data_IF_172158680144
#
_entry.id   IF_172158680144
#
_cell.length_a   1.000
_cell.length_b   1.000
_cell.length_c   1.000
_cell.angle_alpha   90.00
_cell.angle_beta   90.00
_cell.angle_gamma   90.00
#
_symmetry.space_group_name_H-M   'P 1'
#
loop_
_entity.id
_entity.type
_entity.pdbx_description
1 polymer ?
#
# COMPACT_ATOMS: atom_id res chain seq x y z
N UNK A 1 -6.78 -7.86 19.93
CA UNK A 1 -6.88 -8.51 21.19
C UNK A 1 -8.04 -10.09 21.59
N UNK A 2 -9.07 -9.65 21.55
CA UNK A 2 -10.24 -10.72 21.99
C UNK A 2 -10.00 -12.16 20.20
N UNK A 3 -9.70 -11.67 19.20
CA UNK A 3 -9.37 -12.22 18.23
C UNK A 3 -8.23 -13.76 18.14
N UNK A 4 -7.21 -12.02 18.78
CA UNK A 4 -5.82 -12.61 19.15
C UNK A 4 -5.66 -14.15 20.15
N UNK A 5 -6.66 -13.69 21.27
CA UNK A 5 -6.27 -15.21 22.13
C UNK A 5 -7.83 -16.07 21.27
N UNK A 6 -8.65 -15.75 21.10
CA UNK A 6 -9.99 -16.77 20.11
C UNK A 6 -8.68 -17.50 19.38
N UNK A 7 -7.56 -17.22 18.11
CA UNK A 7 -7.14 -17.71 17.32
C UNK A 7 -6.30 -19.08 18.27
N UNK A 8 -5.62 -18.25 19.31
CA UNK A 8 -5.09 -19.07 20.33
C UNK A 8 -5.51 -20.62 21.02
N UNK A 9 -6.90 -20.01 21.24
CA UNK A 9 -7.88 -21.36 21.65
C UNK A 9 -7.61 -22.34 20.44
N UNK A 10 -7.60 -22.08 19.34
CA UNK A 10 -8.08 -22.82 18.18
C UNK A 10 -7.06 -23.80 17.69
N UNK A 11 -5.76 -22.80 17.94
CA UNK A 11 -4.57 -22.88 17.21
C UNK A 11 -3.52 -23.70 18.09
N UNK A 12 -4.00 -23.75 19.71
CA UNK A 12 -2.59 -23.68 20.54
C UNK A 12 -1.30 -23.09 20.42
N UNK A 13 -1.07 -22.34 19.56
CA UNK A 13 -0.22 -21.44 19.44
C UNK A 13 0.18 -19.92 19.33
N UNK A 14 1.01 -19.03 19.01
CA UNK A 14 1.28 -17.61 18.47
C UNK A 14 2.43 -17.58 17.26
N UNK A 15 2.84 -18.83 17.34
CA UNK A 15 3.82 -18.89 16.11
C UNK A 15 3.06 -18.60 14.60
N UNK A 16 3.63 -17.19 13.83
CA UNK A 16 2.92 -17.12 12.99
C UNK A 16 2.95 -17.99 11.72
N UNK A 17 3.85 -18.26 11.26
CA UNK A 17 4.25 -20.01 10.42
C UNK A 17 3.79 -20.81 11.17
N UNK A 18 3.47 -21.46 11.97
CA UNK A 18 1.96 -22.47 12.32
C UNK A 18 0.81 -22.03 12.02
N UNK A 19 0.49 -20.95 12.85
CA UNK A 19 -0.98 -20.37 12.08
C UNK A 19 -1.07 -20.23 10.66
N UNK A 20 -0.27 -19.83 10.05
CA UNK A 20 -0.82 -19.86 8.26
C UNK A 20 -0.73 -21.06 7.83
N UNK A 21 0.34 -22.14 8.45
CA UNK A 21 0.16 -23.45 7.76
C UNK A 21 -1.37 -24.23 8.39
N UNK A 22 -1.66 -23.86 9.52
CA UNK A 22 -3.03 -24.67 10.21
C UNK A 22 -4.00 -23.89 9.49
N UNK A 23 -3.90 -22.52 8.42
CA UNK A 23 -4.77 -21.95 8.22
C UNK A 23 -5.12 -22.32 6.85
N UNK A 24 -3.74 -22.74 6.18
CA UNK A 24 -3.90 -22.86 4.65
C UNK A 24 -4.17 -24.73 4.45
N UNK A 25 -4.12 -25.38 6.14
CA UNK A 25 -4.56 -26.77 5.57
C UNK A 25 -5.72 -26.98 6.45
N UNK A 26 -6.48 -26.60 6.58
CA UNK A 26 -7.92 -26.31 6.92
C UNK A 26 -8.09 -26.83 7.67
N UNK A 27 -6.81 -27.18 8.94
CA UNK A 27 -7.22 -27.71 10.12
C UNK A 27 -7.38 -26.46 11.47
N UNK A 28 -7.77 -25.35 10.94
CA UNK A 28 -8.27 -24.76 12.01
C UNK A 28 -9.75 -25.25 12.39
N UNK A 29 -10.26 -25.83 13.55
CA UNK A 29 -10.74 -26.36 14.15
C UNK A 29 -12.16 -25.60 14.47
N UNK A 30 -12.45 -24.82 13.13
CA UNK A 30 -13.66 -23.49 13.66
C UNK A 30 -14.38 -23.41 12.33
N UNK A 31 -15.79 -22.96 12.68
CA UNK A 31 -17.07 -22.76 11.93
C UNK A 31 -16.52 -21.16 10.67
N UNK A 32 -16.72 -21.92 9.51
CA UNK A 32 -16.54 -20.73 8.28
C UNK A 32 -16.84 -19.07 9.03
N UNK A 33 -18.12 -19.29 9.63
CA UNK A 33 -18.76 -18.08 10.15
C UNK A 33 -17.72 -17.37 10.99
N UNK A 34 -17.34 -18.25 12.28
CA UNK A 34 -16.06 -18.12 13.34
C UNK A 34 -15.18 -17.32 12.78
N UNK A 35 -14.46 -17.96 11.68
CA UNK A 35 -13.26 -17.55 10.96
C UNK A 35 -13.13 -16.14 10.33
N UNK A 36 -14.66 -16.11 9.60
CA UNK A 36 -15.11 -14.88 8.75
C UNK A 36 -14.84 -13.55 10.27
N UNK A 37 -15.72 -14.05 11.27
CA UNK A 37 -15.75 -12.92 12.11
C UNK A 37 -14.50 -12.44 12.72
N UNK A 38 -13.78 -13.33 13.20
CA UNK A 38 -12.39 -13.27 14.02
C UNK A 38 -11.30 -12.26 12.93
N UNK A 39 -11.24 -12.70 11.04
CA UNK A 39 -10.97 -11.94 10.10
C UNK A 39 -11.22 -10.54 9.96
N UNK A 40 -12.65 -10.14 10.05
CA UNK A 40 -13.40 -8.98 10.39
C UNK A 40 -12.72 -7.75 11.59
N UNK A 41 -13.02 -8.94 12.88
CA UNK A 41 -12.22 -8.22 14.44
C UNK A 41 -10.81 -8.00 13.62
N UNK A 42 -9.84 -8.52 13.06
CA UNK A 42 -8.71 -8.22 12.61
C UNK A 42 -8.37 -7.09 11.90
N UNK A 43 -9.14 -6.94 10.59
CA UNK A 43 -9.22 -6.14 9.65
C UNK A 43 -10.05 -5.44 10.21
N UNK A 44 -10.69 -5.03 11.09
CA UNK A 44 -11.71 -3.16 11.68
C UNK A 44 -10.55 -2.97 12.55
N UNK A 45 -9.52 -3.84 13.59
CA UNK A 45 -8.50 -3.02 14.33
C UNK A 45 -7.15 -2.17 13.05
N UNK A 46 -7.05 -2.95 12.01
CA UNK A 46 -6.22 -2.63 10.95
C UNK A 46 -6.26 -1.23 10.49
N UNK A 47 -7.95 -1.70 9.85
CA UNK A 47 -8.58 -0.63 9.22
C UNK A 47 -8.51 0.75 10.33
N UNK A 48 -8.61 0.94 11.90
CA UNK A 48 -8.64 1.87 12.12
C UNK A 48 -7.21 2.21 12.62
N UNK A 49 -6.44 1.82 12.00
CA UNK A 49 -4.90 2.33 12.30
C UNK A 49 -4.21 2.84 10.80
N UNK A 50 -4.98 1.82 9.84
CA UNK A 50 -4.60 2.61 8.40
C UNK A 50 -5.90 4.04 8.22
N UNK A 51 -6.27 4.79 8.83
CA UNK A 51 -7.30 5.38 8.86
C UNK A 51 -8.13 5.29 7.39
N UNK A 52 -8.85 3.96 7.26
CA UNK A 52 -9.80 3.23 6.15
C UNK A 52 -11.13 4.40 6.68
N UNK A 53 -11.71 4.76 5.32
CA UNK A 53 -13.14 5.34 5.12
C UNK A 53 -14.07 4.70 5.90
N UNK A 54 -14.85 4.86 6.93
CA UNK A 54 -14.84 5.89 7.69
C UNK A 54 -14.35 6.00 8.83
N UNK A 55 -13.36 5.37 9.01
CA UNK A 55 -12.65 4.63 10.75
C UNK A 55 -11.54 5.82 10.74
N UNK A 56 -11.42 7.21 10.12
CA UNK A 56 -10.23 8.37 9.83
C UNK A 56 -10.37 9.06 11.05
N UNK A 57 -11.30 9.62 11.67
CA UNK A 57 -12.14 10.66 12.36
C UNK A 57 -10.76 11.14 13.19
N UNK A 58 -10.37 10.07 13.96
CA UNK A 58 -8.85 10.22 14.79
C UNK A 58 -7.81 10.87 14.05
N UNK A 59 -7.50 10.15 12.75
CA UNK A 59 -6.07 10.84 12.25
C UNK A 59 -5.83 12.55 12.17
N UNK A 60 -6.89 13.34 11.67
CA UNK A 60 -6.67 14.91 11.50
C UNK A 60 -6.35 15.25 12.69
N UNK A 61 -7.19 15.05 13.67
CA UNK A 61 -7.09 15.78 15.28
C UNK A 61 -5.71 15.21 15.77
N UNK A 62 -4.89 14.18 15.41
CA UNK A 62 -4.12 13.43 15.93
C UNK A 62 -2.92 13.98 15.00
N UNK A 63 -2.78 14.54 14.04
CA UNK A 63 -1.86 14.96 13.08
C UNK A 63 -1.25 16.64 13.57
N UNK A 64 -2.46 16.92 13.77
CA UNK A 64 -2.72 18.38 14.27
C UNK A 64 -1.86 18.97 15.54
N UNK A 65 -2.61 18.16 16.34
CA UNK A 65 -1.62 17.89 17.58
C UNK A 65 -0.30 17.93 17.77
N UNK A 66 0.05 16.55 17.31
CA UNK A 66 1.66 15.98 17.64
C UNK A 66 2.45 16.75 17.33
N UNK A 67 3.48 16.56 17.68
CA UNK A 67 4.75 17.09 17.12
C UNK A 67 5.25 16.32 15.57
N UNK A 68 5.38 17.65 14.57
CA UNK A 68 5.54 17.16 13.27
C UNK A 68 6.67 15.84 12.95
N UNK A 69 7.24 15.50 13.71
CA UNK A 69 8.52 14.70 13.72
C UNK A 69 7.74 13.07 14.17
N UNK A 70 6.58 13.79 14.77
CA UNK A 70 5.76 12.14 15.85
C UNK A 70 5.11 11.87 14.22
N UNK A 71 4.98 12.42 13.83
CA UNK A 71 3.33 12.25 12.60
C UNK A 71 3.96 11.49 11.57
N UNK A 72 5.34 11.59 11.33
CA UNK A 72 5.73 10.89 10.34
C UNK A 72 5.68 9.07 10.39
N UNK A 73 5.75 8.89 11.77
CA UNK A 73 6.18 7.57 12.72
C UNK A 73 4.25 7.22 12.55
N UNK A 74 3.23 8.17 12.57
CA UNK A 74 1.95 7.85 13.24
C UNK A 74 1.52 7.47 11.91
N UNK A 75 2.14 8.00 10.65
CA UNK A 75 0.95 8.08 9.19
C UNK A 75 1.05 5.99 8.68
N UNK A 76 0.76 5.58 9.49
CA UNK A 76 -0.49 4.52 9.32
C UNK A 76 -0.10 3.22 8.17
N UNK A 77 1.47 3.53 8.23
CA UNK A 77 2.18 2.53 7.04
C UNK A 77 2.19 0.68 8.00
N UNK A 78 2.06 1.02 9.56
CA UNK A 78 1.98 -0.56 10.25
C UNK A 78 0.76 -1.01 10.32
N UNK A 79 -0.48 -0.64 10.04
CA UNK A 79 -2.01 -0.88 9.46
C UNK A 79 -1.97 -1.92 8.64
N UNK A 80 -1.07 -1.04 7.16
CA UNK A 80 -1.05 -1.68 6.03
C UNK A 80 -0.40 -2.87 5.95
N UNK A 81 0.56 -3.08 6.52
CA UNK A 81 1.71 -4.21 6.39
C UNK A 81 0.85 -5.33 7.38
N UNK A 82 0.44 -5.11 8.42
CA UNK A 82 -0.59 -5.86 8.97
C UNK A 82 -1.20 -6.47 8.04
N UNK A 83 -2.40 -5.88 7.38
CA UNK A 83 -3.16 -6.31 6.29
C UNK A 83 -2.20 -7.72 5.65
N UNK A 84 -1.49 -6.85 5.14
CA UNK A 84 -0.34 -8.23 4.52
C UNK A 84 -0.06 -9.28 5.22
N UNK A 85 0.81 -9.28 5.70
CA UNK A 85 1.22 -9.97 7.00
C UNK A 85 0.24 -11.23 7.68
N UNK A 86 -1.09 -10.67 8.76
CA UNK A 86 -1.85 -11.13 9.31
C UNK A 86 -3.38 -11.34 8.46
N UNK A 87 -4.23 -10.81 7.75
CA UNK A 87 -5.26 -11.03 6.97
C UNK A 87 -4.89 -11.71 5.98
N UNK A 88 -4.23 -11.30 5.02
CA UNK A 88 -3.64 -12.50 3.83
C UNK A 88 -2.83 -13.78 4.18
N UNK A 89 -2.16 -13.50 5.46
CA UNK A 89 -1.23 -15.14 5.83
C UNK A 89 -2.54 -15.84 6.72
N UNK A 90 -3.13 -15.28 7.13
CA UNK A 90 -4.04 -16.37 7.76
C UNK A 90 -5.20 -16.51 7.68
N UNK A 91 -6.06 -15.30 6.50
CA UNK A 91 -7.52 -15.44 6.45
C UNK A 91 -7.51 -15.09 5.04
N UNK A 92 -7.32 -15.97 3.94
CA UNK A 92 -6.55 -15.49 2.67
C UNK A 92 -8.23 -15.37 2.10
N UNK A 93 -9.30 -16.54 1.93
CA UNK A 93 -10.46 -16.42 1.67
C UNK A 93 -11.42 -15.77 2.45
N UNK A 94 -11.13 -15.20 4.06
CA UNK A 94 -12.50 -14.28 4.34
C UNK A 94 -12.09 -13.09 3.91
N UNK A 95 -10.57 -13.26 3.90
CA UNK A 95 -10.03 -11.46 2.98
C UNK A 95 -10.44 -11.51 1.66
N UNK A 96 -11.26 -12.05 0.66
CA UNK A 96 -11.58 -12.22 -0.36
C UNK A 96 -12.93 -11.77 -0.17
N UNK A 97 -14.01 -12.59 0.67
CA UNK A 97 -15.21 -12.30 0.74
C UNK A 97 -15.98 -11.24 1.34
N UNK A 98 -14.55 -9.97 2.20
CA UNK A 98 -14.70 -8.59 2.31
C UNK A 98 -14.43 -7.52 1.22
N UNK A 99 -13.63 -8.06 0.24
CA UNK A 99 -13.18 -7.36 -0.36
C UNK A 99 -13.85 -6.33 -1.43
N UNK A 100 -14.83 -6.88 -2.03
CA UNK A 100 -16.00 -5.33 -2.07
C UNK A 100 -16.02 -4.62 -1.64
N UNK A 101 -16.23 -4.77 -0.42
CA UNK A 101 -16.81 -4.04 0.28
C UNK A 101 -15.46 -3.02 0.55
N UNK A 102 -14.09 -3.64 0.68
CA UNK A 102 -12.73 -2.80 0.89
C UNK A 102 -12.25 -2.23 -0.02
N UNK A 103 -12.94 -2.47 -1.34
CA UNK A 103 -12.37 -2.22 -2.48
C UNK A 103 -13.36 -0.57 -2.56
N UNK A 104 -14.59 -0.68 -2.06
CA UNK A 104 -15.33 0.28 -2.55
C UNK A 104 -14.89 1.60 -1.50
N UNK A 105 -14.39 1.01 0.12
CA UNK A 105 -14.29 2.05 0.94
C UNK A 105 -13.10 2.69 0.72
N UNK A 106 -12.03 1.90 -0.15
CA UNK A 106 -10.84 2.14 -0.71
C UNK A 106 -11.35 3.39 -1.80
N UNK A 107 -11.86 2.93 -2.82
CA UNK A 107 -12.34 4.04 -3.34
C UNK A 107 -13.03 5.60 -3.10
N UNK A 108 -13.99 4.77 -1.85
CA UNK A 108 -15.01 6.67 -1.56
C UNK A 108 -13.16 7.31 -0.78
N UNK A 109 -12.38 6.35 -0.09
CA UNK A 109 -11.78 7.13 0.87
C UNK A 109 -10.54 7.97 -0.34
N UNK A 110 -10.50 7.88 -1.67
CA UNK A 110 -9.23 7.91 -2.17
C UNK A 110 -10.06 9.23 -2.25
N UNK A 111 -11.30 9.39 -2.55
CA UNK A 111 -12.02 10.68 -3.32
C UNK A 111 -12.46 11.42 -2.33
N UNK A 112 -13.04 11.11 -0.80
CA UNK A 112 -13.13 11.86 -0.24
C UNK A 112 -12.57 12.61 0.42
N UNK A 113 -11.46 11.64 0.79
CA UNK A 113 -9.59 12.63 1.09
C UNK A 113 -9.27 13.40 0.60
N UNK A 114 -9.30 13.51 -0.42
CA UNK A 114 -8.97 14.14 -1.85
C UNK A 114 -9.66 15.73 -2.06
N UNK A 115 -10.98 15.58 -1.72
CA UNK A 115 -11.86 16.55 -1.61
C UNK A 115 -11.88 17.03 -0.29
N UNK A 116 -11.78 16.45 0.93
CA UNK A 116 -11.69 17.33 2.36
C UNK A 116 -10.24 17.96 2.01
N UNK A 117 -9.00 16.99 1.53
CA UNK A 117 -7.95 17.90 1.66
C UNK A 117 -7.57 19.38 0.84
N UNK A 118 -8.95 19.23 -0.14
CA UNK A 118 -8.98 20.71 -1.03
C UNK A 118 -9.51 22.20 -0.20
N UNK A 119 -10.09 21.44 1.09
CA UNK A 119 -10.89 22.81 1.73
C UNK A 119 -10.09 22.84 2.60
N UNK A 120 -9.06 22.73 2.83
CA UNK A 120 -8.07 22.33 4.44
C UNK A 120 -7.32 24.01 4.14
N UNK A 121 -7.14 24.49 4.99
CA UNK A 121 -6.18 25.47 4.98
C UNK A 121 -5.24 25.33 6.11
N UNK A 122 -5.26 24.50 7.25
CA UNK A 122 -4.41 23.92 8.32
C UNK A 122 -3.19 22.56 7.24
N UNK A 123 -2.23 22.93 7.24
CA UNK A 123 -1.23 22.51 6.24
C UNK A 123 -1.01 20.44 6.89
N UNK A 124 -1.22 20.58 7.92
CA UNK A 124 -1.26 19.51 9.06
C UNK A 124 -2.21 18.44 8.90
N UNK A 125 -3.57 19.32 8.70
CA UNK A 125 -4.90 18.91 8.64
C UNK A 125 -4.89 18.58 6.67
N UNK A 126 -4.34 18.85 6.09
CA UNK A 126 -4.22 19.11 4.61
C UNK A 126 -3.58 17.30 4.72
N UNK A 127 -2.41 17.61 4.98
CA UNK A 127 -1.46 16.36 5.12
C UNK A 127 -2.16 15.46 5.81
N UNK A 128 -2.64 15.43 6.39
CA UNK A 128 -3.64 14.35 7.37
C UNK A 128 -4.59 13.23 6.25
N UNK A 129 -5.19 14.34 5.37
CA UNK A 129 -6.35 13.72 4.34
C UNK A 129 -5.74 13.34 3.21
N UNK A 130 -4.56 14.12 2.66
CA UNK A 130 -4.00 13.36 1.70
C UNK A 130 -3.04 12.05 2.24
N UNK A 131 -2.83 11.98 3.48
CA UNK A 131 -2.57 10.16 3.67
C UNK A 131 -3.93 9.90 4.22
N UNK A 132 -4.50 9.70 4.33
CA UNK A 132 -5.61 8.97 4.15
C UNK A 132 -6.05 8.48 2.55
N UNK A 133 -6.16 9.37 1.84
CA UNK A 133 -6.57 9.18 0.32
C UNK A 133 -5.85 8.32 -0.43
N UNK A 134 -4.10 8.64 0.43
CA UNK A 134 -2.81 7.90 -0.39
C UNK A 134 -2.95 6.47 0.07
N UNK A 135 -3.64 6.59 1.31
CA UNK A 135 -3.28 4.82 1.80
C UNK A 135 -4.76 4.14 1.58
N UNK A 136 -5.92 4.97 0.95
CA UNK A 136 -7.02 4.48 0.35
C UNK A 136 -6.89 3.75 -0.78
N UNK A 137 -5.73 4.17 -1.68
CA UNK A 137 -5.30 3.86 -2.67
C UNK A 137 -4.67 2.38 -2.66
N UNK A 138 -3.45 2.29 -1.15
CA UNK A 138 -3.29 0.60 -0.87
C UNK A 138 -4.13 -0.26 -1.06
N UNK A 139 -5.00 0.22 0.02
CA UNK A 139 -6.36 -0.38 0.43
C UNK A 139 -6.75 -1.27 -1.21
N UNK A 140 -7.06 -0.42 -2.36
CA UNK A 140 -7.68 -0.75 -3.41
C UNK A 140 -6.67 -1.55 -4.26
N UNK A 141 -5.77 -1.01 -4.07
CA UNK A 141 -4.68 -2.01 -4.99
C UNK A 141 -4.32 -3.62 -3.99
N UNK A 142 -4.47 -3.76 -2.64
CA UNK A 142 -3.96 -4.98 -2.35
C UNK A 142 -5.42 -5.63 -2.03
N UNK A 143 -6.35 -5.25 -2.13
CA UNK A 143 -7.92 -6.18 -2.24
C UNK A 143 -8.34 -6.21 -3.51
N UNK A 144 -7.89 -5.79 -4.44
CA UNK A 144 -7.98 -6.48 -6.20
C UNK A 144 -7.46 -7.57 -6.09
N UNK A 145 -7.08 -8.39 -5.42
CA UNK A 145 -6.29 -10.02 -5.81
C UNK A 145 -5.76 -10.10 -7.41
N UNK A 146 -4.96 -9.21 -7.57
CA UNK A 146 -4.32 -9.25 -8.94
C UNK A 146 -2.94 -9.23 -8.71
N UNK A 147 -2.23 -9.99 -8.86
CA UNK A 147 -0.60 -9.64 -9.28
C UNK A 147 -0.30 -8.15 -9.16
N UNK A 148 -0.30 -7.73 -9.82
CA UNK A 148 -0.12 -5.83 -10.48
C UNK A 148 -0.99 -5.10 -9.77
N UNK A 149 -2.42 -5.47 -9.25
CA UNK A 149 -2.50 -4.32 -7.74
C UNK A 149 -1.89 -5.18 -6.84
N UNK A 150 -1.67 -5.84 -6.22
CA UNK A 150 -0.57 -6.67 -4.89
C UNK A 150 0.00 -5.52 -5.06
N UNK A 151 1.35 -5.83 -6.03
CA UNK A 151 2.87 -5.35 -6.57
C UNK A 151 2.33 -3.87 -6.00
N UNK A 152 1.72 -2.95 -6.81
CA UNK A 152 1.31 -2.06 -6.69
C UNK A 152 0.85 -1.09 -5.35
N UNK A 153 0.32 -2.08 -4.62
CA UNK A 153 -0.07 -1.61 -3.21
C UNK A 153 1.24 -1.50 -2.35
N UNK A 154 1.95 -2.53 -2.28
CA UNK A 154 3.07 -3.02 -1.75
C UNK A 154 4.63 -1.73 -2.21
N UNK A 155 4.40 -1.58 -3.57
CA UNK A 155 5.68 -0.24 -3.54
C UNK A 155 4.64 0.74 -3.20
N UNK A 156 3.26 1.19 -3.70
CA UNK A 156 3.18 2.45 -2.67
C UNK A 156 2.99 2.42 -1.38
N UNK A 157 2.97 1.59 -0.50
CA UNK A 157 3.29 1.66 1.04
C UNK A 157 4.69 1.94 1.47
N UNK A 158 5.82 1.70 0.36
CA UNK A 158 7.43 2.21 0.22
C UNK A 158 7.32 3.75 0.02
N UNK A 159 6.56 3.89 -1.30
CA UNK A 159 6.63 5.41 -1.79
C UNK A 159 5.96 6.39 -0.65
N UNK A 160 4.73 5.84 -0.30
CA UNK A 160 4.21 7.05 0.81
C UNK A 160 5.20 6.87 1.82
N UNK A 161 5.89 6.40 2.15
CA UNK A 161 6.83 6.49 3.77
C UNK A 161 7.81 7.17 3.30
N UNK A 162 8.57 7.21 2.41
CA UNK A 162 9.47 8.07 1.98
C UNK A 162 8.86 9.63 1.63
N UNK A 163 7.38 9.80 0.73
CA UNK A 163 6.77 11.13 0.52
C UNK A 163 6.25 11.58 1.76
N UNK A 164 5.25 10.94 2.62
CA UNK A 164 5.23 11.46 4.09
C UNK A 164 6.23 12.06 4.40
N UNK A 165 7.61 11.72 4.91
CA UNK A 165 8.56 11.27 5.38
C UNK A 165 9.20 12.71 5.32
N UNK A 166 9.48 13.18 3.74
CA UNK A 166 9.83 14.70 3.39
C UNK A 166 8.96 15.82 3.36
N UNK A 167 7.31 14.89 2.94
CA UNK A 167 6.63 16.07 3.84
C UNK A 167 6.55 16.86 4.86
N UNK A 168 6.38 16.40 5.86
CA UNK A 168 6.72 16.36 7.13
C UNK A 168 7.58 16.94 7.49
N UNK A 169 8.92 16.63 6.94
CA UNK A 169 10.19 17.19 7.41
C UNK A 169 10.00 18.83 6.91
N UNK A 170 9.87 19.01 5.45
CA UNK A 170 9.29 20.11 4.77
C UNK A 170 8.59 21.02 5.68
N UNK A 171 7.17 20.52 6.33
CA UNK A 171 6.17 21.12 6.84
C UNK A 171 6.70 21.60 8.42
N UNK A 172 7.45 20.91 8.99
CA UNK A 172 8.48 21.29 10.42
C UNK A 172 9.04 22.31 10.07
N UNK A 173 10.28 22.50 9.00
CA UNK A 173 11.17 23.11 8.61
C UNK A 173 10.19 25.10 8.20
N UNK A 174 9.13 24.17 7.63
CA UNK A 174 8.36 25.56 7.62
C UNK A 174 8.17 26.26 8.81
N UNK A 175 7.46 25.73 9.46
CA UNK A 175 6.85 26.07 11.30
C UNK A 175 8.02 26.71 11.41
N UNK A 176 8.88 26.25 11.66
CA UNK A 176 9.98 26.99 12.35
C UNK A 176 10.37 28.33 11.65
N UNK A 177 10.75 28.64 10.77
CA UNK A 177 10.68 29.72 10.40
C UNK A 177 9.61 30.52 10.48
N UNK A 178 8.01 30.17 10.17
CA UNK A 178 7.22 30.88 10.13
C UNK A 178 6.17 31.24 11.50
N UNK A 179 6.47 29.92 12.33
CA UNK A 179 5.31 29.93 13.96
C UNK A 179 3.92 29.53 13.18
N UNK A 180 3.38 28.83 11.92
CA UNK A 180 2.17 28.64 11.71
C UNK A 180 1.84 27.61 10.79
N UNK A 181 0.86 26.72 10.66
CA UNK A 181 0.50 25.73 9.42
C UNK A 181 -0.42 26.43 8.50
N UNK A 182 -0.97 27.47 9.01
CA UNK A 182 -2.47 28.14 7.99
C UNK A 182 -1.79 28.94 6.54
N UNK A 183 -1.90 28.23 5.54
CA UNK A 183 -1.74 28.33 4.48
C UNK A 183 -2.37 29.92 4.51
N UNK A 184 -2.93 30.58 4.74
CA UNK A 184 -3.66 32.14 4.55
C UNK A 184 -2.27 32.97 4.99
N UNK A 185 -1.36 32.52 5.91
CA UNK A 185 -0.50 33.20 6.12
C UNK A 185 0.92 33.21 5.49
N UNK A 186 1.01 32.50 4.32
CA UNK A 186 1.94 32.33 3.18
C UNK A 186 1.83 32.89 2.44
N UNK A 187 2.62 32.85 1.32
CA UNK A 187 2.66 33.84 0.22
C UNK A 187 3.91 34.18 -0.54
N UNK A 188 4.30 33.57 -2.04
CA UNK A 188 5.24 34.68 -2.37
C UNK A 188 6.71 33.92 -1.87
N UNK A 189 6.72 32.59 -1.15
CA UNK A 189 8.31 32.41 -0.61
C UNK A 189 9.27 32.14 -1.92
N UNK A 190 8.35 31.91 -2.93
CA UNK A 190 9.69 30.83 -4.01
C UNK A 190 10.75 31.84 -4.06
N UNK A 191 10.60 33.09 -3.84
CA UNK A 191 11.59 34.10 -4.07
C UNK A 191 12.58 34.43 -2.96
N UNK A 192 12.39 34.35 -2.17
CA UNK A 192 13.23 33.99 -1.04
C UNK A 192 13.62 32.89 0.09
N UNK A 193 13.39 31.73 -0.36
CA UNK A 193 13.26 30.33 -0.05
C UNK A 193 13.51 29.78 -1.58
N UNK A 194 14.02 29.51 -2.05
CA UNK A 194 14.16 28.78 -3.49
C UNK A 194 14.30 27.58 -3.49
N UNK A 195 15.65 27.36 -2.58
CA UNK A 195 15.83 25.45 -2.34
C UNK A 195 14.47 24.91 -1.72
N UNK A 196 14.01 24.99 -0.90
CA UNK A 196 12.90 25.16 0.21
C UNK A 196 11.54 24.32 -0.56
N UNK A 197 11.70 25.88 -1.79
CA UNK A 197 10.43 25.50 -2.98
C UNK A 197 11.06 24.86 -3.38
N UNK A 198 11.52 24.43 -3.87
CA UNK A 198 12.30 23.24 -5.36
C UNK A 198 11.95 22.06 -4.06
N UNK A 199 12.36 21.55 -3.19
CA UNK A 199 12.24 20.35 -2.52
C UNK A 199 10.56 20.35 -2.15
N UNK A 200 10.20 21.09 -2.03
CA UNK A 200 8.53 20.73 -1.90
C UNK A 200 8.02 20.68 -2.94
N UNK A 201 8.28 21.02 -4.18
CA UNK A 201 7.74 21.24 -4.92
C UNK A 201 7.74 19.86 -5.93
N UNK A 202 9.11 19.65 -5.85
CA UNK A 202 9.66 17.95 -5.92
C UNK A 202 8.81 16.44 -5.17
N UNK A 203 8.30 17.14 -3.83
CA UNK A 203 7.57 16.17 -2.68
C UNK A 203 6.52 16.10 -3.81
N UNK A 204 5.79 17.34 -3.89
CA UNK A 204 4.68 17.38 -4.07
C UNK A 204 4.20 16.61 -5.64
N UNK A 205 5.43 16.71 -6.26
CA UNK A 205 5.19 16.33 -7.95
C UNK A 205 4.79 14.51 -7.82
N UNK A 206 5.86 14.35 -6.42
CA UNK A 206 6.17 12.62 -6.01
C UNK A 206 4.86 12.43 -6.22
N UNK A 207 3.73 13.06 -5.14
CA UNK A 207 2.77 12.57 -3.97
C UNK A 207 1.52 12.91 -4.82
N UNK A 208 1.55 13.57 -5.92
CA UNK A 208 0.91 14.20 -7.03
C UNK A 208 0.45 13.07 -8.17
N UNK A 209 1.58 11.70 -8.00
CA UNK A 209 2.14 10.68 -9.37
C UNK A 209 2.29 11.46 -10.71
N UNK A 210 3.49 12.23 -10.58
CA UNK A 210 3.71 12.73 -11.54
C UNK A 210 4.67 11.21 -12.86
N UNK A 211 4.65 11.18 -13.46
CA UNK A 211 5.27 10.55 -14.27
C UNK A 211 6.91 10.51 -14.24
N UNK A 212 7.71 9.61 -14.24
CA UNK A 212 9.07 9.53 -13.51
C UNK A 212 9.14 9.57 -12.10
N UNK A 213 8.45 9.75 -11.59
CA UNK A 213 8.53 9.75 -9.89
C UNK A 213 7.89 8.48 -9.23
N UNK A 214 8.08 8.26 -7.98
CA UNK A 214 7.89 7.18 -7.40
C UNK A 214 6.61 6.66 -7.41
N UNK A 215 5.39 7.51 -6.78
CA UNK A 215 4.35 8.09 -6.49
C UNK A 215 3.59 7.36 -8.01
N UNK A 216 3.87 7.61 -8.86
CA UNK A 216 3.16 7.35 -10.48
C UNK A 216 3.14 5.93 -10.78
N UNK A 217 4.23 5.43 -10.49
CA UNK A 217 4.27 3.72 -10.73
C UNK A 217 3.70 3.07 -9.67
N UNK A 218 3.57 2.97 -8.25
CA UNK A 218 2.81 2.91 -7.53
C UNK A 218 0.78 3.04 -7.66
N UNK A 219 0.51 4.28 -7.79
CA UNK A 219 -1.33 4.27 -8.43
C UNK A 219 -1.37 4.18 -9.22
N UNK A 220 0.06 3.91 -10.33
CA UNK A 220 -0.65 3.22 -12.25
C UNK A 220 -0.97 1.86 -12.02
N UNK A 221 0.21 1.25 -11.10
CA UNK A 221 0.05 -0.46 -10.61
C UNK A 221 -1.10 -0.75 -10.44
N UNK A 222 -1.38 -0.06 -9.01
CA UNK A 222 -3.23 -0.36 -8.42
C UNK A 222 -3.82 0.03 -9.21
N UNK A 223 -4.59 0.64 -9.81
CA UNK A 223 -5.39 1.28 -10.85
C UNK A 223 -5.51 0.23 -12.42
N UNK A 224 -4.54 -0.27 -13.04
CA UNK A 224 -4.37 -0.91 -13.70
C UNK A 224 -4.88 -2.70 -13.02
N UNK A 225 -3.64 -3.01 -11.70
CA UNK A 225 -4.36 -3.77 -11.80
C UNK A 225 -5.71 -4.14 -10.78
N UNK A 226 -6.56 -3.04 -10.26
CA UNK A 226 -8.09 -2.66 -9.96
C UNK A 226 -8.59 -2.50 -11.36
N UNK A 227 -8.19 -2.59 -12.49
CA UNK A 227 -9.20 -2.67 -14.05
C UNK A 227 -9.23 -4.12 -14.44
N UNK A 228 -8.14 -5.20 -14.32
CA UNK A 228 -8.40 -6.50 -14.26
C UNK A 228 -8.82 -7.47 -13.06
N UNK A 229 -9.09 -6.75 -11.72
CA UNK A 229 -9.98 -7.64 -10.95
C UNK A 229 -10.83 -8.10 -11.04
N UNK A 230 -10.90 -9.53 -10.50
CA UNK A 230 -12.40 -10.40 -10.70
C UNK A 230 -13.37 -10.14 -9.96
N UNK A 231 -13.30 -8.93 -8.85
CA UNK A 231 -14.22 -8.82 -7.74
C UNK A 231 -15.19 -8.15 -8.17
N UNK A 232 -16.62 -8.43 -7.39
CA UNK A 232 -17.60 -7.70 -8.12
C UNK A 232 -17.23 -6.06 -7.76
N UNK A 233 -17.90 -5.33 -9.47
CA UNK A 233 -18.26 -4.14 -9.60
C UNK A 233 -16.79 -3.57 -9.31
N UNK A 234 -15.54 -3.95 -9.78
CA UNK A 234 -14.41 -3.69 -9.43
C UNK A 234 -13.84 -2.31 -10.41
N UNK A 235 -14.98 -2.59 -12.09
CA UNK A 235 -14.49 -1.40 -12.63
C UNK A 235 -15.13 -0.16 -12.54
N UNK A 236 -15.99 0.06 -11.97
CA UNK A 236 -17.09 0.74 -11.17
C UNK A 236 -15.98 1.68 -10.48
N UNK A 237 -15.57 0.88 -9.23
CA UNK A 237 -14.82 1.46 -8.00
C UNK A 237 -13.25 1.66 -9.03
N UNK A 238 -12.76 1.74 -9.73
CA UNK A 238 -11.57 1.89 -10.18
C UNK A 238 -11.75 2.95 -11.35
N UNK A 239 -12.97 3.53 -12.08
CA UNK A 239 -12.97 4.24 -12.39
C UNK A 239 -13.19 5.37 -11.45
N UNK A 240 -13.95 5.24 -10.45
CA UNK A 240 -14.18 6.43 -9.26
C UNK A 240 -13.04 6.57 -8.54
N UNK A 241 -12.20 6.07 -8.31
CA UNK A 241 -11.08 5.91 -7.90
C UNK A 241 -10.12 7.13 -8.59
N UNK A 242 -9.96 6.65 -10.01
CA UNK A 242 -9.29 7.04 -11.39
C UNK A 242 -9.60 8.90 -11.16
N UNK A 243 -10.67 9.48 -10.82
CA UNK A 243 -11.10 10.80 -10.42
C UNK A 243 -10.54 11.40 -9.21
N UNK A 244 -10.18 10.62 -7.94
CA UNK A 244 -9.24 10.52 -7.13
C UNK A 244 -7.37 11.37 -7.78
N UNK A 245 -7.34 10.94 -8.85
CA UNK A 245 -6.09 11.46 -8.81
C UNK A 245 -5.79 12.63 -9.24
N UNK A 246 -7.43 13.23 -9.91
CA UNK A 246 -7.10 14.82 -10.34
C UNK A 246 -7.73 15.01 -9.13
N UNK A 247 -7.81 14.87 -8.19
CA UNK A 247 -8.73 15.31 -6.74
C UNK A 247 -6.91 15.88 -6.47
N UNK A 248 -6.38 14.83 -6.23
CA UNK A 248 -5.04 14.89 -5.92
C UNK A 248 -4.39 15.93 -6.00
N UNK A 249 -3.83 15.50 -7.27
CA UNK A 249 -2.78 16.67 -8.01
C UNK A 249 -3.67 17.79 -7.86
N UNK A 250 -4.70 18.31 -7.83
CA UNK A 250 -5.77 19.56 -7.35
C UNK A 250 -5.19 20.28 -6.12
N UNK A 251 -5.50 19.74 -4.90
CA UNK A 251 -5.37 19.99 -2.92
C UNK A 251 -3.74 20.19 -3.49
N UNK A 252 -2.43 19.57 -4.29
CA UNK A 252 -1.25 19.70 -3.67
C UNK A 252 -0.79 20.67 -4.88
N UNK A 253 -1.19 20.95 -6.06
CA UNK A 253 -1.00 22.02 -6.57
C UNK A 253 -1.43 23.25 -6.38
N UNK A 254 -2.33 23.61 -5.73
CA UNK A 254 -3.28 24.78 -4.68
C UNK A 254 -2.31 24.90 -4.20
N UNK A 255 -1.97 23.80 -3.07
CA UNK A 255 -1.29 24.21 -2.01
C UNK A 255 -0.23 24.65 -2.49
N UNK A 256 0.95 24.29 -2.79
CA UNK A 256 2.01 24.73 -3.52
C UNK A 256 1.93 26.57 -3.65
N UNK A 257 0.63 27.03 -4.93
CA UNK A 257 0.47 27.71 -5.39
C UNK A 257 0.39 28.94 -4.44
N UNK A 258 -0.93 28.54 -3.11
CA UNK A 258 -0.99 29.73 -2.10
C UNK A 258 0.36 29.88 -1.37
N UNK A 259 1.21 28.81 -0.84
CA UNK A 259 2.21 28.92 0.07
C UNK A 259 3.48 29.34 -0.41
N UNK A 260 3.77 29.38 -1.79
CA UNK A 260 5.16 29.70 -2.67
C UNK A 260 4.77 30.08 -3.50
N UNK A 261 4.04 30.46 -3.85
CA UNK A 261 3.58 31.56 -5.12
C UNK A 261 2.20 32.34 -4.67
N UNK A 262 1.90 33.46 -6.05
CA UNK A 262 1.16 35.10 -5.63
C UNK A 262 1.68 36.14 -4.62
N UNK A 263 1.27 36.81 -4.10
CA UNK A 263 1.48 37.85 -3.44
C UNK A 263 1.90 37.54 -2.30
N UNK A 264 3.08 38.27 -1.29
CA UNK A 264 3.32 38.38 -0.05
C UNK A 264 2.29 38.01 0.65
N UNK A 265 1.93 36.78 2.10
CA UNK A 265 1.22 36.97 2.73
C UNK A 265 1.41 38.16 3.77
N UNK A 266 0.37 37.99 4.94
CA UNK A 266 0.67 38.82 5.99
C UNK A 266 1.39 39.08 7.20
N UNK A 267 2.61 38.37 7.00
CA UNK A 267 3.59 38.33 7.97
C UNK A 267 5.21 38.60 7.05
N UNK A 268 5.53 39.29 6.05
CA UNK A 268 6.52 39.10 5.77
C UNK A 268 7.66 39.44 6.08
N UNK A 269 7.67 40.43 6.93
CA UNK A 269 8.57 40.70 7.67
C UNK A 269 9.42 40.53 9.29
N UNK A 270 8.69 39.12 9.72
CA UNK A 270 9.13 38.11 10.39
C UNK A 270 9.82 36.98 10.11
N UNK A 271 10.14 36.53 9.11
CA UNK A 271 10.85 36.33 8.43
C UNK A 271 12.70 35.63 9.35
N UNK A 272 12.36 34.87 9.93
CA UNK A 272 13.72 34.40 10.70
C UNK A 272 14.17 33.45 9.65
N UNK A 273 15.22 33.45 8.81
CA UNK A 273 16.52 32.45 7.98
C UNK A 273 16.39 32.71 7.07
N UNK A 274 17.29 31.77 6.49
CA UNK A 274 17.96 31.65 5.70
C UNK A 274 17.17 30.78 4.62
N UNK A 275 17.34 30.26 3.70
CA UNK A 275 17.05 28.98 2.58
C UNK A 275 17.15 28.05 3.49
N UNK A 276 17.31 26.86 2.86
CA UNK A 276 18.13 25.74 3.61
C UNK A 276 19.36 25.61 4.34
N UNK A 277 19.61 25.10 5.11
CA UNK A 277 21.21 25.12 5.45
C UNK A 277 21.48 24.07 4.93
N UNK A 278 22.89 23.12 4.72
CA UNK A 278 23.69 22.64 4.52
C UNK A 278 22.79 21.48 5.07
N UNK A 279 23.06 21.39 6.13
CA UNK A 279 22.42 19.67 7.02
C UNK A 279 21.00 19.83 6.45
N UNK A 280 19.92 20.81 6.62
CA UNK A 280 18.73 20.06 5.84
C UNK A 280 18.52 19.46 4.74
N UNK A 281 19.96 20.79 3.76
CA UNK A 281 20.18 19.86 2.19
C UNK A 281 20.65 18.60 2.27
N UNK A 282 21.41 18.10 3.38
CA UNK A 282 21.23 16.92 3.49
C UNK A 282 20.36 15.74 3.83
N UNK A 283 19.62 16.17 4.37
CA UNK A 283 18.11 15.89 4.86
C UNK A 283 17.63 15.40 3.65
N UNK A 284 17.27 16.04 3.10
CA UNK A 284 16.06 16.15 1.94
C UNK A 284 16.53 15.90 0.74
N UNK A 285 17.97 16.12 0.22
CA UNK A 285 18.30 15.49 -1.21
C UNK A 285 18.50 13.73 -1.03
N UNK A 286 18.80 13.20 -0.07
CA UNK A 286 18.30 11.70 -0.32
C UNK A 286 16.65 11.16 -0.49
N UNK A 287 16.07 11.92 -0.24
CA UNK A 287 14.43 11.68 -0.70
C UNK A 287 14.38 11.82 -2.46
N UNK A 288 14.82 13.10 -2.67
CA UNK A 288 14.19 14.12 -4.28
C UNK A 288 15.36 12.77 -5.22
N UNK A 289 16.27 12.07 -4.52
CA UNK A 289 17.12 11.03 -5.46
C UNK A 289 16.06 10.11 -5.18
N UNK A 290 15.74 9.34 -4.70
CA UNK A 290 14.84 8.03 -4.10
C UNK A 290 13.69 8.09 -5.07
N UNK A 291 12.79 9.21 -5.13
CA UNK A 291 11.82 9.19 -5.35
C UNK A 291 12.25 9.61 -6.93
N UNK A 292 13.07 9.99 -7.72
CA UNK A 292 13.65 9.80 -9.06
C UNK A 292 14.13 8.57 -9.37
N UNK A 293 14.69 7.65 -8.50
CA UNK A 293 15.68 6.46 -8.57
C UNK A 293 14.56 5.59 -8.88
N UNK A 294 13.34 5.88 -7.69
CA UNK A 294 11.94 4.23 -7.75
C UNK A 294 11.43 4.61 -8.80
N UNK A 295 11.09 6.04 -9.57
CA UNK A 295 9.92 6.12 -10.39
C UNK A 295 10.82 6.02 -11.41
N UNK A 296 12.54 5.69 -12.20
CA UNK A 296 12.79 5.69 -13.01
C UNK A 296 13.56 4.38 -12.84
N UNK A 297 13.92 3.86 -12.53
CA UNK A 297 14.49 2.32 -11.80
C UNK A 297 13.16 1.18 -11.53
N UNK A 298 12.12 1.80 -11.33
CA UNK A 298 11.07 0.71 -10.78
C UNK A 298 11.03 -0.80 -11.01
N UNK A 299 11.78 -1.31 -12.40
CA UNK A 299 12.08 -2.84 -12.80
C UNK A 299 12.92 -3.10 -11.68
N UNK A 300 13.78 -2.42 -10.75
CA UNK A 300 15.28 -2.82 -10.12
C UNK A 300 14.30 -3.11 -8.25
N UNK A 301 13.31 -2.43 -8.40
CA UNK A 301 12.73 -2.51 -6.81
C UNK A 301 11.34 -3.44 -6.68
N UNK A 302 10.79 -3.29 -7.90
CA UNK A 302 9.69 -4.63 -8.48
C UNK A 302 10.08 -5.81 -8.16
N UNK A 303 11.74 -6.04 -8.61
CA UNK A 303 11.41 -7.46 -8.50
C UNK A 303 11.93 -8.17 -6.90
N UNK A 304 11.78 -7.41 -5.66
CA UNK A 304 12.16 -7.70 -4.84
C UNK A 304 10.14 -8.14 -4.06
N UNK A 305 9.26 -7.38 -4.75
CA UNK A 305 8.11 -6.87 -4.76
C UNK A 305 7.68 -8.69 -5.35
N UNK A 306 7.74 -8.17 -6.76
CA UNK A 306 7.06 -9.38 -7.50
C UNK A 306 7.18 -11.05 -6.94
N UNK A 307 8.13 -11.50 -6.01
CA UNK A 307 8.45 -12.55 -5.43
C UNK A 307 7.16 -12.75 -4.36
N UNK A 308 7.33 -11.56 -3.80
CA UNK A 308 5.54 -11.61 -2.98
C UNK A 308 4.47 -11.85 -3.45
N UNK A 309 4.18 -10.80 -4.23
CA UNK A 309 2.78 -10.36 -4.79
C UNK A 309 2.78 -12.14 -5.76
N UNK A 310 3.69 -12.73 -6.50
CA UNK A 310 3.39 -14.20 -6.95
C UNK A 310 3.43 -15.07 -5.71
N UNK A 311 4.18 -15.56 -4.78
CA UNK A 311 3.87 -16.24 -3.88
C UNK A 311 2.35 -16.19 -2.83
N UNK A 312 1.82 -14.44 -2.77
CA UNK A 312 0.64 -13.86 -2.04
C UNK A 312 -0.49 -14.71 -2.93
N UNK A 313 -0.33 -14.71 -4.07
CA UNK A 313 -1.36 -14.92 -5.28
C UNK A 313 -1.23 -16.23 -5.57
N UNK A 314 -0.56 -16.81 -5.41
CA UNK A 314 -0.87 -18.33 -5.54
C UNK A 314 -1.15 -18.98 -4.09
N UNK A 315 -1.00 -18.61 -3.00
CA UNK A 315 -1.40 -19.28 -1.89
C UNK A 315 -3.46 -18.88 -2.00
N UNK A 316 -3.68 -17.39 -2.48
CA UNK A 316 -4.95 -17.38 -2.54
C UNK A 316 -5.81 -18.11 -3.79
N UNK A 317 -5.08 -18.62 -5.06
CA UNK A 317 -5.68 -19.22 -6.08
C UNK A 317 -5.66 -21.04 -5.68
N UNK A 318 -4.78 -21.74 -4.95
CA UNK A 318 -4.67 -22.53 -3.99
C UNK A 318 -6.23 -22.96 -3.41
N UNK A 319 -6.27 -21.94 -2.14
CA UNK A 319 -8.05 -21.80 -1.87
C UNK A 319 -9.06 -22.31 -2.78
N UNK A 320 -8.98 -21.66 -4.47
CA UNK A 320 -9.73 -21.02 -5.11
C UNK A 320 -9.97 -22.33 -5.94
N UNK A 321 -8.86 -23.50 -5.66
CA UNK A 321 -9.13 -24.99 -6.36
C UNK A 321 -9.41 -25.77 -5.72
N UNK A 322 -9.86 -25.78 -4.13
CA UNK A 322 -10.38 -26.85 -2.99
C UNK A 322 -11.92 -26.54 -3.47
N UNK A 323 -12.34 -25.33 -4.07
CA UNK A 323 -13.73 -25.20 -3.98
C UNK A 323 -14.51 -25.44 -4.87
N UNK A 324 -13.70 -25.60 -6.08
CA UNK A 324 -13.99 -26.09 -7.44
C UNK A 324 -13.71 -27.19 -7.85
N UNK A 325 -15.22 -28.35 -7.43
CA UNK A 325 -15.37 -29.34 -8.04
C UNK A 325 -14.91 -29.53 -9.47
N UNK A 326 -13.75 -30.04 -9.63
CA UNK A 326 -12.99 -30.05 -10.60
C UNK A 326 -13.51 -30.94 -11.75
N UNK A 327 -13.35 -30.68 -12.97
CA UNK A 327 -14.13 -31.95 -14.19
C UNK A 327 -12.63 -32.78 -14.28
N UNK A 328 -13.43 -33.66 -14.58
CA UNK A 328 -12.24 -35.52 -14.57
C UNK A 328 -11.18 -35.30 -15.70
N UNK A 329 -10.83 -33.75 -16.36
CA UNK A 329 -9.74 -34.21 -17.69
C UNK A 329 -8.82 -33.10 -17.44
N UNK A 330 -7.88 -34.01 -16.29
CA UNK A 330 -6.65 -33.47 -15.53
C UNK A 330 -5.60 -33.72 -16.66
N UNK A 331 -4.57 -33.09 -17.03
CA UNK A 331 -3.86 -33.38 -17.95
C UNK A 331 -2.64 -34.06 -17.25
N UNK A 332 -1.64 -34.55 -17.77
CA UNK A 332 -0.98 -35.78 -17.31
C UNK A 332 0.39 -34.38 -16.95
N UNK A 333 0.40 -33.63 -17.83
CA UNK A 333 1.44 -32.36 -17.45
C UNK A 333 0.96 -31.34 -16.16
N UNK A 334 -0.19 -31.41 -15.74
CA UNK A 334 -0.88 -30.56 -14.90
C UNK A 334 -0.15 -31.83 -13.06
N UNK A 335 -0.11 -32.99 -13.40
CA UNK A 335 0.60 -34.39 -12.20
C UNK A 335 1.51 -33.71 -12.15
N UNK A 336 2.39 -33.40 -13.02
CA UNK A 336 3.84 -33.34 -12.95
C UNK A 336 4.20 -32.02 -12.83
N UNK A 337 3.26 -31.22 -13.04
CA UNK A 337 3.67 -30.18 -12.40
C UNK A 337 3.29 -30.03 -10.63
N UNK A 338 2.61 -30.38 -10.24
CA UNK A 338 2.10 -30.40 -8.68
C UNK A 338 3.54 -31.37 -8.14
N UNK A 339 3.56 -32.78 -8.45
CA UNK A 339 4.46 -33.31 -8.26
C UNK A 339 5.69 -32.88 -7.93
N UNK A 340 6.57 -31.72 -9.14
CA UNK A 340 7.54 -31.05 -8.88
C UNK A 340 7.81 -29.81 -8.13
N UNK A 341 6.59 -29.54 -7.81
CA UNK A 341 6.16 -28.49 -6.95
C UNK A 341 6.41 -28.98 -5.42
N UNK A 342 5.37 -30.29 -5.10
CA UNK A 342 5.93 -30.83 -3.95
C UNK A 342 7.47 -31.50 -3.72
N UNK A 343 8.31 -31.57 -4.60
CA UNK A 343 9.45 -32.26 -4.39
C UNK A 343 10.31 -30.62 -3.92
N UNK A 344 10.10 -29.68 -4.82
CA UNK A 344 10.80 -28.32 -4.29
C UNK A 344 10.32 -27.68 -3.03
N UNK A 345 9.20 -27.97 -2.32
CA UNK A 345 8.64 -26.97 -1.89
C UNK A 345 7.91 -28.57 -0.62
N UNK A 346 8.87 -28.96 0.27
CA UNK A 346 8.18 -29.93 1.13
C UNK A 346 7.50 -29.47 1.98
N UNK A 347 7.26 -28.28 2.55
CA UNK A 347 6.37 -27.82 3.39
C UNK A 347 5.02 -27.54 3.18
N UNK A 348 4.49 -27.77 1.63
CA UNK A 348 3.34 -27.35 1.09
C UNK A 348 2.63 -29.25 1.18
N UNK A 349 1.55 -29.23 1.74
CA UNK A 349 0.51 -30.39 2.54
C UNK A 349 0.72 -31.35 1.47
N UNK A 350 0.91 -32.52 2.16
CA UNK A 350 0.59 -34.02 1.32
C UNK A 350 -0.89 -34.53 0.98
N UNK A 351 -1.49 -33.39 1.29
CA UNK A 351 -3.21 -33.74 1.25
C UNK A 351 -4.06 -33.34 -0.07
N UNK A 352 -2.99 -32.54 -0.44
CA UNK A 352 -3.80 -32.12 -2.15
C UNK A 352 -3.92 -33.51 -3.01
N UNK A 353 -4.06 -34.52 -2.15
CA UNK A 353 -4.38 -35.81 -3.19
C UNK A 353 -5.67 -35.70 -3.64
N UNK A 354 -5.58 -35.21 -4.58
CA UNK A 354 -6.68 -35.04 -5.78
C UNK A 354 -7.37 -33.96 -6.06
N UNK A 355 -7.10 -32.97 -5.87
CA UNK A 355 -7.27 -31.90 -6.52
C UNK A 355 -6.36 -31.44 -7.73
N UNK A 356 -6.81 -31.15 -9.06
CA UNK A 356 -6.24 -30.69 -10.34
C UNK A 356 -6.07 -29.13 -9.47
N UNK A 357 -4.69 -28.74 -10.46
CA UNK A 357 -4.59 -26.99 -11.05
C UNK A 357 -5.60 -26.78 -11.81
N UNK A 358 -6.27 -25.65 -11.51
CA UNK A 358 -7.15 -24.77 -12.33
C UNK A 358 -6.61 -24.16 -13.83
N UNK A 359 -7.31 -24.69 -15.08
CA UNK A 359 -6.97 -24.97 -16.05
C UNK A 359 -5.99 -24.14 -16.80
N UNK A 360 -6.11 -22.83 -16.14
CA UNK A 360 -5.26 -21.29 -16.67
C UNK A 360 -4.14 -21.25 -16.05
N UNK A 361 -3.44 -21.51 -15.50
CA UNK A 361 -2.51 -21.63 -14.84
C UNK A 361 -1.36 -21.99 -15.76
N UNK A 362 -0.86 -21.29 -17.28
CA UNK A 362 0.26 -21.56 -18.31
C UNK A 362 1.45 -22.15 -17.74
N UNK A 363 1.84 -23.50 -17.74
CA UNK A 363 3.11 -23.51 -17.38
C UNK A 363 4.48 -23.33 -17.51
N UNK A 364 4.23 -22.18 -18.18
CA UNK A 364 4.96 -20.78 -18.64
C UNK A 364 5.42 -20.13 -16.88
N UNK A 365 4.06 -19.94 -16.15
CA UNK A 365 4.18 -19.24 -14.95
C UNK A 365 4.32 -19.74 -13.60
N UNK A 366 4.45 -21.30 -13.80
CA UNK A 366 5.40 -21.33 -12.56
C UNK A 366 6.68 -21.88 -12.96
N UNK A 367 6.89 -21.63 -14.16
CA UNK A 367 8.50 -21.69 -14.41
C UNK A 367 9.30 -20.62 -13.88
N UNK A 368 8.42 -19.57 -13.68
CA UNK A 368 8.80 -18.06 -13.09
C UNK A 368 8.81 -17.81 -11.64
N UNK A 369 8.60 -18.86 -11.18
CA UNK A 369 8.21 -18.52 -9.70
C UNK A 369 9.30 -20.18 -8.88
N UNK A 370 10.44 -20.00 -9.70
CA UNK A 370 11.49 -20.68 -9.28
C UNK A 370 12.69 -19.94 -9.61
N UNK A 371 13.55 -19.61 -8.51
CA UNK A 371 14.60 -19.26 -8.79
C UNK A 371 15.88 -19.79 -9.47
N UNK A 372 16.07 -19.28 -10.52
CA UNK A 372 16.98 -19.48 -11.82
C UNK A 372 18.56 -19.69 -11.12
N UNK A 373 18.71 -20.14 -10.06
CA UNK A 373 19.74 -20.70 -9.36
C UNK A 373 20.18 -21.95 -9.06
N UNK A 374 19.99 -22.62 -9.94
CA UNK A 374 20.77 -23.77 -10.62
C UNK A 374 21.36 -24.24 -11.88
N UNK A 375 22.40 -23.79 -11.65
CA UNK A 375 23.47 -24.81 -12.38
C UNK A 375 23.23 -25.66 -12.37
N UNK A 376 23.15 -26.62 -13.95
CA UNK A 376 23.75 -28.36 -13.54
C UNK A 376 25.06 -28.03 -13.29
N UNK A 377 25.40 -28.81 -12.31
CA UNK A 377 26.37 -29.19 -11.98
C UNK A 377 26.69 -30.32 -13.13
N UNK A 378 28.06 -29.69 -14.00
CA UNK A 378 28.68 -30.48 -14.75
C UNK A 378 29.75 -31.54 -13.80
N UNK A 379 29.34 -32.53 -13.42
CA UNK A 379 30.24 -33.64 -13.58
C UNK A 379 30.33 -34.87 -14.18
N UNK A 380 31.12 -35.08 -14.78
CA UNK A 380 32.24 -36.37 -15.66
C UNK A 380 32.13 -36.35 -16.97
N UNK A 381 33.54 -35.95 -17.08
CA UNK A 381 34.22 -36.57 -17.68
C UNK A 381 35.22 -35.73 -18.33
#
# INVERSE_FOLDING_TARGET
LVAILWLYNLAGTFDLPTLRALALSHHLAATPTALLLCSIAFLVAFAVKVPVFPLHGWLQDAVAEAPTAVVMVLAGKLGLYSILRFSFGIFPEQSRHVAPVLIALGAIGIVYGSLIALIKTDLKKLAAFSTLAHASFVILGIFTFTIIGLDGGIFQILNESLIGAAFFILLGLLYERYGTYDMRDYGGLATRHPWMVTMFVITVLAAAGLPMLNGFVGEFLILSGSMSSIVAHHIFWTVFAATGVIFGASYLLWMIQRVFYGSLGHRPEEVRGWDLTAREHLELWPFAALFLAMGICSPFWMRAIDTYGTAAASLQEIDYAADATLPADTTTQDRLALEHARTTYPGLDPELNGHSLPHRAHTGDLITILPLDSKPTQEAR
#
